data_IF_284159131825
#
_entry.id   IF_284159131825
#
_cell.length_a   1.000
_cell.length_b   1.000
_cell.length_c   1.000
_cell.angle_alpha   90.00
_cell.angle_beta   90.00
_cell.angle_gamma   90.00
#
_symmetry.space_group_name_H-M   'P 1'
#
loop_
_entity.id
_entity.type
_entity.pdbx_description
1 polymer ?
#
# COMPACT_ATOMS: atom_id res chain seq x y z
N UNK A 1 -44.60 40.35 -41.03
CA UNK A 1 -43.88 41.40 -40.44
C UNK A 1 -43.81 39.95 -39.06
N UNK A 2 -42.57 40.36 -38.79
CA UNK A 2 -41.42 39.49 -37.91
C UNK A 2 -42.04 38.23 -37.18
N UNK A 3 -42.24 36.61 -37.51
CA UNK A 3 -41.81 35.81 -36.39
C UNK A 3 -40.93 35.88 -35.36
N UNK A 4 -41.23 35.48 -34.06
CA UNK A 4 -40.26 35.33 -33.34
C UNK A 4 -39.56 33.94 -32.68
N UNK A 5 -38.57 33.48 -33.35
CA UNK A 5 -38.12 31.69 -33.34
C UNK A 5 -37.36 32.28 -31.72
N UNK A 6 -37.92 32.02 -30.52
CA UNK A 6 -36.86 31.75 -29.81
C UNK A 6 -36.52 30.11 -29.59
N UNK A 7 -35.02 30.50 -29.90
CA UNK A 7 -34.58 28.84 -29.82
C UNK A 7 -33.96 28.98 -28.28
N UNK A 8 -34.16 28.05 -27.40
CA UNK A 8 -33.81 27.79 -26.41
C UNK A 8 -32.74 26.75 -26.26
N UNK A 9 -31.24 27.03 -26.06
CA UNK A 9 -30.63 26.60 -25.97
C UNK A 9 -30.22 26.04 -24.91
N UNK A 10 -30.45 24.60 -24.49
CA UNK A 10 -30.39 23.49 -23.32
C UNK A 10 -29.28 23.42 -23.25
N UNK A 11 -28.03 24.08 -22.84
CA UNK A 11 -26.67 24.06 -21.63
C UNK A 11 -26.56 22.89 -21.43
N UNK A 12 -26.28 21.73 -21.71
CA UNK A 12 -26.22 20.12 -20.92
C UNK A 12 -24.72 20.27 -20.28
N UNK A 13 -24.51 20.39 -19.09
CA UNK A 13 -23.45 20.58 -18.07
C UNK A 13 -23.34 19.33 -17.95
N UNK A 14 -22.71 18.56 -19.12
CA UNK A 14 -22.05 16.79 -18.44
C UNK A 14 -20.77 17.20 -17.75
N UNK A 15 -21.05 17.45 -16.61
CA UNK A 15 -20.34 16.60 -14.92
C UNK A 15 -18.79 15.49 -15.99
N UNK A 16 -18.14 16.37 -16.10
CA UNK A 16 -16.69 15.15 -16.43
C UNK A 16 -16.59 15.22 -14.50
N UNK A 17 -16.80 13.82 -14.65
CA UNK A 17 -16.62 12.78 -13.22
C UNK A 17 -15.23 13.34 -12.68
N UNK A 18 -15.10 13.68 -10.86
CA UNK A 18 -13.88 12.97 -10.96
C UNK A 18 -13.09 12.22 -10.93
N UNK A 19 -12.58 12.08 -11.39
CA UNK A 19 -11.45 11.34 -12.14
C UNK A 19 -10.25 11.33 -10.58
N UNK A 20 -10.64 11.00 -9.47
CA UNK A 20 -10.33 10.73 -8.29
C UNK A 20 -10.42 10.12 -7.43
N UNK A 21 -11.32 8.42 -8.08
CA UNK A 21 -10.81 6.91 -7.56
C UNK A 21 -9.44 7.68 -6.81
N UNK A 22 -8.80 7.87 -6.13
CA UNK A 22 -7.66 8.16 -5.20
C UNK A 22 -7.21 6.63 -5.17
N UNK A 23 -6.23 5.70 -5.39
CA UNK A 23 -5.77 4.78 -5.66
C UNK A 23 -5.93 4.66 -3.81
N UNK A 24 -6.87 3.58 -3.23
CA UNK A 24 -6.28 3.80 -1.70
C UNK A 24 -5.68 2.93 -0.93
N UNK A 25 -5.10 1.93 -2.45
CA UNK A 25 -4.64 1.33 -1.70
C UNK A 25 -2.73 1.55 -1.62
N UNK A 26 -2.61 2.43 -2.75
CA UNK A 26 -1.29 2.80 -3.04
C UNK A 26 -0.42 2.01 -4.03
N UNK A 27 1.01 2.34 -4.24
CA UNK A 27 1.40 1.51 -4.97
C UNK A 27 2.30 0.58 -4.48
N UNK A 28 2.64 0.51 -3.16
CA UNK A 28 3.01 -0.63 -2.53
C UNK A 28 3.19 0.32 -0.76
N UNK A 29 5.04 0.20 -0.51
CA UNK A 29 5.50 0.57 0.58
C UNK A 29 6.67 1.13 0.31
N UNK A 30 7.18 2.02 0.90
CA UNK A 30 8.81 2.75 1.38
C UNK A 30 9.09 1.93 2.99
N UNK A 31 10.08 1.36 3.15
CA UNK A 31 11.04 1.26 4.48
C UNK A 31 11.96 2.28 4.34
N UNK A 32 12.22 2.78 5.53
CA UNK A 32 13.55 3.61 5.11
C UNK A 32 14.79 2.40 5.93
N UNK A 33 16.03 3.20 5.50
CA UNK A 33 17.08 2.08 5.20
C UNK A 33 17.36 2.94 6.92
N UNK A 34 17.07 2.47 8.11
CA UNK A 34 17.35 2.91 8.97
C UNK A 34 18.64 2.74 9.84
N UNK A 35 19.02 1.25 9.44
CA UNK A 35 20.70 1.14 9.70
C UNK A 35 21.38 2.29 8.87
N UNK A 36 21.13 2.72 7.72
CA UNK A 36 21.89 3.59 7.23
C UNK A 36 21.73 5.17 7.39
N UNK A 37 20.78 5.50 8.20
CA UNK A 37 20.06 6.70 8.43
C UNK A 37 19.91 7.57 9.20
N UNK A 38 20.10 8.08 10.15
CA UNK A 38 19.32 8.77 11.41
C UNK A 38 18.36 9.33 10.96
N UNK A 39 17.94 10.18 9.98
CA UNK A 39 16.84 11.51 9.92
C UNK A 39 16.70 11.15 7.83
N UNK A 40 15.11 10.37 7.78
CA UNK A 40 14.18 10.72 7.31
C UNK A 40 13.72 12.44 6.68
N UNK A 41 14.29 13.19 5.80
CA UNK A 41 13.50 14.12 5.35
C UNK A 41 12.48 14.57 4.40
N UNK A 42 11.43 15.08 4.56
CA UNK A 42 10.34 15.41 4.09
C UNK A 42 10.42 16.18 3.52
N UNK A 43 9.90 16.27 2.17
CA UNK A 43 9.66 17.78 1.29
C UNK A 43 8.11 17.61 0.65
N UNK A 44 7.68 19.03 0.21
CA UNK A 44 5.96 19.04 -0.56
C UNK A 44 6.40 18.93 -1.88
N UNK A 45 7.12 19.15 -2.52
CA UNK A 45 7.51 18.80 -3.60
C UNK A 45 8.77 19.01 -4.58
N UNK A 46 9.29 17.83 -4.92
CA UNK A 46 10.92 18.36 -5.52
C UNK A 46 10.44 18.93 -6.54
N UNK A 47 11.41 19.97 -6.52
CA UNK A 47 11.08 20.93 -7.21
C UNK A 47 12.40 20.85 -7.98
N UNK A 48 12.53 20.32 -9.25
CA UNK A 48 13.03 19.82 -10.40
C UNK A 48 13.47 20.96 -11.25
N UNK A 49 11.92 22.19 -11.37
CA UNK A 49 11.92 22.87 -12.32
C UNK A 49 12.83 24.48 -11.80
N UNK A 50 12.74 24.40 -10.42
CA UNK A 50 12.67 25.87 -9.85
C UNK A 50 14.05 26.27 -9.92
N UNK A 51 14.75 26.04 -10.58
CA UNK A 51 17.08 26.14 -10.16
C UNK A 51 17.32 26.52 -8.66
N UNK A 52 16.29 26.27 -7.67
CA UNK A 52 16.35 26.43 -6.17
C UNK A 52 17.07 24.45 -5.31
N UNK A 53 18.39 24.51 -4.55
CA UNK A 53 17.82 23.58 -4.01
C UNK A 53 17.21 23.35 -3.51
N UNK A 54 16.56 21.87 -2.88
CA UNK A 54 15.49 21.76 -2.35
C UNK A 54 15.40 21.58 -0.79
N UNK A 55 14.52 22.24 0.09
CA UNK A 55 14.88 22.33 1.34
C UNK A 55 14.08 21.36 1.65
N UNK A 56 14.30 20.47 2.55
CA UNK A 56 13.26 19.78 3.89
C UNK A 56 12.63 20.58 4.42
N UNK A 57 11.20 20.12 4.69
CA UNK A 57 9.82 21.05 5.36
C UNK A 57 10.09 20.58 6.57
N UNK A 58 10.46 19.17 6.87
CA UNK A 58 9.97 18.21 8.03
C UNK A 58 11.17 16.99 8.12
N UNK A 59 10.84 16.44 9.05
CA UNK A 59 11.67 14.87 9.12
C UNK A 59 11.39 14.17 9.72
N UNK A 60 11.31 12.56 9.81
CA UNK A 60 11.56 11.61 11.00
C UNK A 60 13.09 11.43 11.09
N UNK A 61 13.40 12.03 12.80
CA UNK A 61 14.67 10.96 13.42
C UNK A 61 14.44 9.74 13.97
N UNK A 62 15.54 9.01 14.17
CA UNK A 62 15.58 7.56 14.62
C UNK A 62 16.54 7.46 15.84
N UNK A 63 15.84 6.74 16.55
CA UNK A 63 17.37 7.00 17.67
C UNK A 63 17.41 4.69 17.67
N UNK A 64 18.61 4.68 17.88
CA UNK A 64 19.51 3.36 17.82
C UNK A 64 20.21 3.22 19.44
N UNK A 65 19.67 2.77 20.36
CA UNK A 65 20.17 2.06 21.51
C UNK A 65 21.11 1.46 21.43
N UNK A 66 20.79 0.32 20.54
CA UNK A 66 21.62 -0.81 20.47
C UNK A 66 22.01 -1.42 19.20
N UNK A 67 22.69 -0.32 18.52
CA UNK A 67 23.89 0.24 17.14
C UNK A 67 23.24 -0.68 16.06
N UNK A 68 22.49 -1.58 16.04
CA UNK A 68 22.24 -2.61 14.46
C UNK A 68 21.00 -2.14 13.82
N UNK A 69 19.71 -1.43 14.38
CA UNK A 69 19.16 -0.78 13.52
C UNK A 69 18.28 0.74 14.45
N UNK A 70 17.24 0.86 13.93
CA UNK A 70 16.52 2.36 15.13
C UNK A 70 15.78 1.00 15.73
N UNK A 71 15.48 1.63 17.02
CA UNK A 71 14.98 1.00 17.87
C UNK A 71 13.56 1.51 18.65
N UNK A 72 13.47 3.73 17.90
CA UNK A 72 12.58 3.97 18.14
C UNK A 72 12.62 5.17 16.73
N UNK A 73 11.11 6.05 17.39
CA UNK A 73 11.04 7.28 16.90
C UNK A 73 11.64 8.48 17.85
N UNK A 74 12.51 9.20 17.68
CA UNK A 74 12.89 10.39 18.36
C UNK A 74 12.21 11.75 17.84
N UNK A 75 11.92 12.00 16.81
CA UNK A 75 10.89 13.19 16.37
C UNK A 75 10.40 12.68 14.60
N UNK A 76 9.15 12.97 15.20
CA UNK A 76 8.21 12.97 13.96
C UNK A 76 6.87 14.42 13.67
N UNK A 77 6.70 14.39 12.94
CA UNK A 77 5.22 15.65 12.26
C UNK A 77 4.61 15.43 13.15
N UNK A 78 3.85 16.66 13.39
CA UNK A 78 2.80 16.65 14.17
C UNK A 78 1.67 15.74 13.42
N UNK A 79 0.86 14.70 14.48
CA UNK A 79 -0.53 13.74 13.46
C UNK A 79 0.48 12.84 12.94
N UNK A 80 1.91 12.36 13.02
CA UNK A 80 2.23 11.58 12.40
C UNK A 80 1.62 9.98 13.03
N UNK A 81 0.93 9.51 11.49
CA UNK A 81 0.60 8.14 11.67
C UNK A 81 0.32 7.40 10.52
N UNK A 82 2.10 6.97 11.13
CA UNK A 82 2.07 5.65 9.47
C UNK A 82 1.44 4.37 9.27
N UNK A 83 1.94 3.60 8.22
CA UNK A 83 1.01 2.30 7.97
C UNK A 83 1.40 1.49 9.31
N UNK A 84 2.38 0.95 9.33
CA UNK A 84 2.98 0.38 10.77
C UNK A 84 4.53 0.82 11.11
N UNK A 85 4.13 1.20 12.02
CA UNK A 85 5.22 1.30 13.04
C UNK A 85 5.55 -0.17 14.31
N UNK A 86 7.02 -0.56 13.62
CA UNK A 86 7.47 -2.06 15.29
C UNK A 86 8.77 -1.89 14.78
N UNK A 87 9.27 -0.93 15.54
CA UNK A 87 10.99 -0.51 15.25
C UNK A 87 11.45 -1.53 15.98
N UNK A 88 11.56 -2.01 16.96
CA UNK A 88 11.90 -2.52 17.48
C UNK A 88 11.76 -4.26 17.06
N UNK A 89 11.01 -4.29 16.20
CA UNK A 89 11.05 -5.77 15.15
C UNK A 89 11.75 -5.26 14.11
N UNK A 90 12.52 -3.83 13.76
CA UNK A 90 13.11 -3.66 12.14
C UNK A 90 12.12 -3.42 11.39
N UNK A 91 10.95 -3.21 11.94
CA UNK A 91 9.34 -2.96 11.18
C UNK A 91 9.39 -1.41 11.00
N UNK A 92 9.45 -0.61 9.57
CA UNK A 92 8.76 0.80 9.67
C UNK A 92 8.31 1.08 8.23
N UNK A 93 6.97 0.87 8.17
CA UNK A 93 6.36 1.00 7.14
C UNK A 93 5.64 1.89 6.59
N UNK A 94 5.49 2.53 5.50
CA UNK A 94 4.92 4.06 4.76
C UNK A 94 4.51 3.71 3.51
N UNK A 95 2.90 4.05 3.64
CA UNK A 95 2.52 3.35 2.18
C UNK A 95 2.76 4.47 1.16
N UNK A 96 3.23 4.27 -0.34
CA UNK A 96 3.90 4.64 -1.26
C UNK A 96 1.88 5.38 -1.97
N UNK A 97 2.09 6.67 -2.29
CA UNK A 97 1.39 7.39 -2.77
C UNK A 97 1.43 7.50 -4.94
N UNK A 98 2.28 7.11 -4.82
CA UNK A 98 3.10 7.86 -6.25
C UNK A 98 4.62 7.24 -6.04
N UNK A 99 5.25 7.11 -7.11
CA UNK A 99 6.53 6.28 -7.67
C UNK A 99 6.88 7.59 -8.12
N UNK A 100 8.53 7.87 -8.04
CA UNK A 100 9.35 8.69 -8.31
C UNK A 100 10.88 8.26 -8.91
N UNK A 101 11.89 9.01 -9.65
CA UNK A 101 13.20 8.17 -10.00
C UNK A 101 13.79 8.42 -8.54
N UNK A 102 13.49 10.35 -7.96
CA UNK A 102 14.29 10.89 -7.28
C UNK A 102 13.85 10.46 -6.07
N UNK A 103 12.04 11.25 -6.11
CA UNK A 103 11.86 11.05 -5.04
C UNK A 103 10.24 10.58 -5.15
N UNK A 104 10.06 9.85 -3.87
CA UNK A 104 8.71 8.89 -3.56
C UNK A 104 8.04 9.83 -3.14
N UNK A 105 6.26 9.93 -3.45
CA UNK A 105 5.59 10.53 -2.50
C UNK A 105 4.65 9.39 -1.75
N UNK A 106 5.28 9.53 -0.05
CA UNK A 106 4.26 8.66 0.74
C UNK A 106 3.02 8.74 1.58
N UNK A 107 2.64 8.50 2.29
CA UNK A 107 1.30 9.06 3.28
C UNK A 107 2.27 8.64 4.11
N UNK A 108 2.06 10.39 5.43
CA UNK A 108 2.56 9.95 6.77
C UNK A 108 1.88 10.32 7.70
N UNK A 109 0.29 10.37 7.19
CA UNK A 109 -0.78 10.27 8.26
C UNK A 109 -2.08 9.36 7.60
N UNK A 110 -2.21 7.99 7.52
CA UNK A 110 -3.23 7.12 7.33
C UNK A 110 -4.59 7.75 7.78
N UNK A 111 -4.80 8.40 8.49
CA UNK A 111 -6.43 8.69 8.91
C UNK A 111 -6.99 10.24 7.93
N UNK A 112 -5.91 11.12 8.23
CA UNK A 112 -5.76 12.08 7.01
C UNK A 112 -5.82 12.25 5.63
N UNK A 113 -4.74 10.93 5.29
CA UNK A 113 -4.24 10.98 4.15
C UNK A 113 -3.25 12.24 3.25
N UNK A 114 -2.61 12.56 4.75
CA UNK A 114 -1.36 13.75 4.98
C UNK A 114 0.15 12.92 4.07
N UNK A 115 0.69 13.74 2.92
CA UNK A 115 1.48 12.98 2.06
C UNK A 115 2.91 14.15 2.75
N UNK A 116 4.26 13.33 2.09
CA UNK A 116 5.31 14.48 1.81
C UNK A 116 6.00 13.26 0.72
N UNK A 117 6.99 14.14 0.63
CA UNK A 117 8.12 13.49 -0.67
C UNK A 117 9.15 13.06 0.33
N UNK A 118 9.88 11.94 0.00
CA UNK A 118 11.63 11.51 0.09
C UNK A 118 11.83 11.02 -0.65
N UNK A 119 13.50 11.12 -0.40
CA UNK A 119 14.48 10.34 -1.45
C UNK A 119 14.35 9.22 -1.49
N UNK A 120 14.59 8.58 -2.69
CA UNK A 120 14.07 7.22 -3.27
C UNK A 120 15.06 6.47 -2.48
N UNK A 121 16.21 7.06 -2.17
CA UNK A 121 17.57 6.47 -1.86
C UNK A 121 17.99 6.32 -0.63
N UNK A 122 16.59 6.70 0.33
CA UNK A 122 17.39 6.44 1.64
C UNK A 122 16.36 5.32 2.31
N UNK A 123 15.38 4.77 1.19
CA UNK A 123 14.48 3.64 1.33
C UNK A 123 15.09 2.55 0.74
N UNK A 124 13.75 1.57 1.02
CA UNK A 124 13.56 0.47 -0.01
C UNK A 124 12.42 0.70 -0.66
N UNK A 125 11.67 0.61 -1.66
CA UNK A 125 10.15 0.33 -2.47
C UNK A 125 10.30 -1.36 -2.09
N UNK A 126 8.88 -1.31 -1.42
CA UNK A 126 8.03 -2.54 -1.33
C UNK A 126 7.11 -2.88 -2.06
N UNK A 127 6.79 -3.36 -3.21
CA UNK A 127 5.61 -3.75 -3.51
C UNK A 127 4.53 -4.50 -2.93
N UNK A 128 3.20 -4.32 -3.01
CA UNK A 128 2.12 -5.23 -2.29
C UNK A 128 2.43 -6.79 -2.01
N UNK A 129 3.65 -7.63 -3.56
CA UNK A 129 3.65 -8.62 -3.56
C UNK A 129 4.45 -8.94 -2.58
N UNK A 130 5.69 -8.34 -2.76
CA UNK A 130 6.80 -8.82 -1.40
C UNK A 130 6.18 -8.71 -0.34
N UNK A 131 5.53 -7.60 -0.13
CA UNK A 131 4.67 -7.47 1.79
C UNK A 131 4.06 -8.22 1.64
N UNK A 132 3.00 -9.21 1.13
CA UNK A 132 2.22 -10.26 1.22
C UNK A 132 2.94 -11.50 1.29
N UNK A 133 4.24 -11.65 0.62
CA UNK A 133 4.99 -12.98 0.92
C UNK A 133 5.87 -12.68 2.25
N UNK A 134 6.15 -11.82 2.63
CA UNK A 134 6.70 -11.79 4.10
C UNK A 134 5.57 -11.75 5.15
N UNK A 135 4.22 -11.91 5.28
CA UNK A 135 2.64 -12.00 5.97
C UNK A 135 3.18 -13.47 6.41
N UNK A 136 2.99 -14.11 7.94
CA UNK A 136 2.57 -14.57 8.73
C UNK A 136 1.62 -15.80 8.02
N UNK A 137 0.21 -14.84 7.49
CA UNK A 137 -0.78 -15.36 7.12
C UNK A 137 -1.29 -14.48 6.18
N UNK A 138 -2.69 -15.13 5.48
CA UNK A 138 -4.07 -13.93 4.86
C UNK A 138 -5.14 -14.81 5.05
N UNK A 139 -6.29 -14.18 5.23
CA UNK A 139 -7.56 -14.80 5.18
C UNK A 139 -8.08 -13.95 4.42
N UNK A 140 -9.30 -14.45 3.60
CA UNK A 140 -10.24 -13.68 2.93
C UNK A 140 -11.29 -12.98 3.82
N UNK A 141 -12.02 -12.08 3.63
CA UNK A 141 -12.79 -11.12 3.95
C UNK A 141 -13.94 -11.44 4.19
N UNK A 142 -14.39 -11.92 2.51
CA UNK A 142 -15.78 -12.54 2.18
C UNK A 142 -15.40 -13.79 2.67
N UNK A 143 -15.66 -15.29 3.28
CA UNK A 143 -15.63 -16.29 3.24
C UNK A 143 -16.24 -17.34 2.06
N UNK A 144 -16.95 -16.89 1.50
CA UNK A 144 -17.57 -17.52 0.24
C UNK A 144 -16.83 -17.47 -0.85
N UNK A 145 -15.52 -16.26 -0.75
CA UNK A 145 -14.71 -16.50 -1.91
C UNK A 145 -13.67 -17.87 -2.05
N UNK A 146 -13.96 -17.82 -3.46
CA UNK A 146 -13.27 -19.01 -4.03
C UNK A 146 -11.65 -19.60 -4.05
N UNK A 147 -11.13 -20.87 -3.59
CA UNK A 147 -9.62 -21.01 -4.22
C UNK A 147 -9.89 -21.87 -5.27
N UNK A 148 -8.60 -21.45 -6.09
CA UNK A 148 -9.26 -22.17 -7.58
C UNK A 148 -7.63 -23.00 -7.91
N UNK A 149 -7.69 -24.06 -8.91
CA UNK A 149 -6.60 -24.89 -9.22
C UNK A 149 -5.23 -23.99 -9.99
N UNK A 150 -6.11 -23.22 -10.68
CA UNK A 150 -5.20 -22.37 -11.56
C UNK A 150 -6.18 -20.78 -12.19
N UNK A 151 -5.75 -19.87 -12.16
CA UNK A 151 -6.41 -18.28 -11.81
C UNK A 151 -7.23 -17.92 -12.88
N UNK A 152 -6.50 -18.67 -14.30
CA UNK A 152 -7.35 -18.08 -15.59
C UNK A 152 -8.87 -19.24 -15.58
N UNK A 153 -8.35 -20.26 -14.85
CA UNK A 153 -9.74 -21.18 -15.00
C UNK A 153 -10.46 -21.00 -13.76
N UNK A 154 -12.14 -20.10 -14.13
CA UNK A 154 -12.94 -19.78 -13.18
C UNK A 154 -13.82 -20.40 -12.77
N UNK A 155 -13.89 -21.87 -13.65
CA UNK A 155 -15.14 -22.73 -13.58
C UNK A 155 -14.83 -23.56 -12.40
N UNK A 156 -13.99 -24.02 -11.87
CA UNK A 156 -13.44 -24.97 -11.18
C UNK A 156 -12.88 -24.20 -9.56
N UNK A 157 -13.93 -23.33 -9.18
CA UNK A 157 -13.38 -22.54 -7.66
C UNK A 157 -13.80 -23.01 -6.74
N UNK A 158 -13.42 -24.01 -5.55
CA UNK A 158 -14.20 -24.07 -4.53
C UNK A 158 -14.10 -23.77 -2.82
N UNK A 159 -15.19 -23.31 -2.55
CA UNK A 159 -14.89 -22.67 -1.11
C UNK A 159 -14.12 -23.64 -0.02
N UNK A 160 -13.47 -22.83 0.35
CA UNK A 160 -12.84 -24.01 1.21
C UNK A 160 -12.40 -23.46 3.06
N UNK A 161 -12.49 -24.29 4.01
CA UNK A 161 -12.40 -24.01 5.62
C UNK A 161 -11.29 -24.65 6.05
N UNK A 162 -10.84 -24.25 6.76
CA UNK A 162 -10.52 -22.98 6.97
C UNK A 162 -9.73 -22.01 5.71
N UNK A 163 -10.17 -20.57 5.99
CA UNK A 163 -9.75 -19.61 5.19
C UNK A 163 -8.52 -18.87 5.95
N UNK A 164 -7.20 -19.57 6.18
CA UNK A 164 -6.14 -19.47 6.44
C UNK A 164 -5.26 -19.91 5.53
N UNK A 165 -4.27 -18.84 5.12
CA UNK A 165 -3.61 -19.18 3.78
C UNK A 165 -1.89 -18.72 3.89
N UNK A 166 -1.07 -19.97 3.82
CA UNK A 166 0.38 -19.01 3.32
C UNK A 166 0.98 -18.87 2.40
N UNK A 167 1.37 -17.35 1.77
CA UNK A 167 1.31 -16.83 0.36
C UNK A 167 2.96 -17.46 -0.27
N UNK A 168 2.78 -18.12 -1.45
CA UNK A 168 3.68 -18.53 -2.64
C UNK A 168 4.00 -17.75 -3.19
N UNK A 169 3.01 -17.65 -4.21
CA UNK A 169 3.43 -16.66 -5.35
C UNK A 169 2.55 -15.59 -5.30
N UNK A 170 2.56 -14.30 -6.15
CA UNK A 170 1.95 -13.45 -6.38
C UNK A 170 2.10 -13.28 -8.17
N UNK A 171 0.64 -13.07 -9.14
CA UNK A 171 0.71 -12.56 -10.80
C UNK A 171 -0.69 -12.24 -10.35
N UNK A 172 -0.28 -10.50 -10.42
CA UNK A 172 -1.70 -9.66 -10.73
C UNK A 172 -2.36 -9.54 -9.70
N UNK A 173 -3.66 -9.91 -10.05
CA UNK A 173 -4.24 -10.15 -8.70
C UNK A 173 -4.57 -10.91 -8.09
N UNK A 174 -3.68 -11.90 -8.58
CA UNK A 174 -3.64 -13.66 -7.52
C UNK A 174 -2.67 -13.60 -7.21
N UNK A 175 -2.86 -14.57 -6.04
CA UNK A 175 -1.62 -15.13 -5.20
C UNK A 175 -1.70 -16.99 -5.59
N UNK A 176 -0.74 -17.42 -5.56
CA UNK A 176 -0.59 -19.05 -4.77
C UNK A 176 -0.42 -19.42 -3.49
N UNK A 177 -1.20 -19.97 -2.98
CA UNK A 177 -1.29 -20.45 -1.50
C UNK A 177 -1.42 -22.07 -0.80
N UNK A 178 -0.87 -21.44 0.34
CA UNK A 178 -1.01 -23.40 0.78
C UNK A 178 -2.04 -22.71 1.80
N UNK A 179 -3.10 -23.61 1.50
CA UNK A 179 -4.65 -23.77 2.54
C UNK A 179 -3.93 -24.65 4.14
N UNK A 180 -4.19 -23.44 5.33
CA UNK A 180 -3.05 -23.96 6.84
C UNK A 180 -4.72 -24.56 7.23
N UNK A 181 -4.39 -25.31 7.91
CA UNK A 181 -5.46 -25.47 9.24
C UNK A 181 -5.61 -24.19 10.21
N UNK A 182 -6.59 -25.18 11.27
CA UNK A 182 -6.92 -23.60 12.12
C UNK A 182 -5.68 -23.37 13.24
N UNK A 183 -4.78 -24.06 13.00
CA UNK A 183 -3.42 -24.05 13.91
C UNK A 183 -2.27 -22.95 12.83
N UNK A 184 -2.66 -22.91 11.73
CA UNK A 184 -1.72 -21.80 11.06
C UNK A 184 -0.18 -22.46 10.61
N UNK A 185 -0.65 -23.95 10.68
CA UNK A 185 1.06 -24.48 10.38
C UNK A 185 1.00 -26.16 9.63
N UNK A 186 -0.31 -26.34 9.34
CA UNK A 186 -0.31 -28.09 9.14
C UNK A 186 -1.40 -27.51 7.72
N UNK A 187 -0.38 -27.91 6.59
CA UNK A 187 -0.40 -27.76 4.93
C UNK A 187 -2.13 -28.58 4.92
N UNK A 188 -3.39 -28.17 4.64
CA UNK A 188 -4.12 -29.03 4.19
C UNK A 188 -4.38 -28.93 2.30
N UNK A 189 -3.69 -28.43 1.73
CA UNK A 189 -3.73 -28.49 0.53
C UNK A 189 -2.69 -27.09 -0.11
N UNK A 190 -3.14 -26.70 -1.95
CA UNK A 190 -2.71 -25.86 -2.37
C UNK A 190 -3.85 -24.99 -3.28
N UNK A 191 -3.51 -23.94 -3.85
CA UNK A 191 -4.63 -23.17 -4.50
C UNK A 191 -4.32 -21.41 -4.76
N UNK A 192 -4.97 -21.00 -5.66
CA UNK A 192 -5.02 -20.13 -6.03
C UNK A 192 -6.28 -18.93 -5.54
N UNK A 193 -6.20 -18.08 -4.73
CA UNK A 193 -6.74 -17.06 -4.40
C UNK A 193 -6.55 -15.67 -4.98
N UNK A 194 -7.54 -14.61 -5.34
CA UNK A 194 -7.91 -13.15 -5.69
C UNK A 194 -7.25 -12.42 -4.53
N UNK A 195 -6.53 -11.82 -4.54
CA UNK A 195 -6.40 -11.02 -3.05
C UNK A 195 -6.67 -9.19 -3.55
N UNK A 196 -6.85 -9.04 -4.74
CA UNK A 196 -7.95 -7.30 -5.01
C UNK A 196 -8.52 -7.55 -5.90
N UNK A 197 -9.44 -7.01 -5.76
CA UNK A 197 -10.00 -6.13 -6.75
C UNK A 197 -10.84 -4.78 -6.83
N UNK A 198 -10.57 -4.03 -8.05
CA UNK A 198 -11.15 -2.56 -8.54
C UNK A 198 -10.65 -1.82 -6.79
N UNK A 199 -9.40 -1.89 -6.63
CA UNK A 199 -8.47 -0.96 -6.21
C UNK A 199 -8.60 -1.31 -4.25
N UNK A 200 -9.89 -2.57 -3.93
CA UNK A 200 -9.98 -2.93 -2.74
C UNK A 200 -9.26 -4.23 -2.75
N UNK A 201 -8.89 -4.61 -1.46
CA UNK A 201 -8.35 -5.86 -0.87
C UNK A 201 -9.89 -6.84 -0.50
N UNK A 202 -9.22 -7.88 -1.05
CA UNK A 202 -10.62 -8.84 -0.77
C UNK A 202 -9.96 -10.04 0.21
N UNK A 203 -8.74 -9.24 1.23
CA UNK A 203 -7.92 -10.48 2.20
C UNK A 203 -7.44 -9.41 3.21
N UNK A 204 -7.73 -9.93 4.43
CA UNK A 204 -6.74 -9.84 5.70
C UNK A 204 -5.75 -10.40 5.84
N UNK A 205 -4.65 -9.62 6.43
CA UNK A 205 -3.41 -10.22 6.78
C UNK A 205 -3.36 -9.62 8.14
N UNK A 206 -2.24 -10.84 8.29
CA UNK A 206 -1.05 -10.71 9.34
C UNK A 206 0.22 -11.29 9.56
N UNK A 207 0.94 -10.41 9.82
CA UNK A 207 2.21 -9.80 9.86
C UNK A 207 3.03 -10.62 10.87
N UNK A 208 2.58 -11.40 11.68
CA UNK A 208 3.06 -11.46 12.97
C UNK A 208 2.31 -12.90 12.77
N UNK A 209 3.13 -14.34 13.71
CA UNK A 209 2.60 -15.40 14.12
C UNK A 209 1.75 -15.32 15.68
#
# INVERSE_FOLDING_TARGET
MKSKHLISIILSFVLFGSIAAQNKLGEGFFSPKTDEIETLYLYNIPNSRAGSQERPIDSITFVKRHANYADGIGYAPKNFAPFKEKLDYGLFILRVKKLGIDYIEIIINENTGETAYVNSQQGRFITWGEFFLNCHSVEFIDKNQKVFDNPMIKSAGRVVSPTNFRVRYIMGDWMEVEILADDYNTEKGKGWIRWRKDEELLIIYNLFS
#
